data_IF_616919122621
#
_entry.id   IF_616919122621
#
_cell.length_a   1.000
_cell.length_b   1.000
_cell.length_c   1.000
_cell.angle_alpha   90.00
_cell.angle_beta   90.00
_cell.angle_gamma   90.00
#
_symmetry.space_group_name_H-M   'P 1'
#
loop_
_entity.id
_entity.type
_entity.pdbx_description
1 polymer ?
#
# COMPACT_ATOMS: atom_id res chain seq x y z
N UNK A 1 -40.71 38.50 -27.23
CA UNK A 1 -41.02 37.13 -27.54
C UNK A 1 -39.90 36.06 -27.52
N UNK A 2 -39.77 35.31 -26.30
CA UNK A 2 -38.70 34.80 -26.35
C UNK A 2 -39.28 33.59 -27.03
N UNK A 3 -38.91 32.76 -27.88
CA UNK A 3 -39.26 31.85 -28.31
C UNK A 3 -39.43 30.67 -27.35
N UNK A 4 -40.07 29.46 -27.16
CA UNK A 4 -40.81 28.44 -26.98
C UNK A 4 -39.73 26.75 -27.06
N UNK A 5 -38.73 27.41 -27.82
CA UNK A 5 -37.79 26.61 -28.27
C UNK A 5 -36.35 26.05 -27.12
N UNK A 6 -36.25 26.91 -26.11
CA UNK A 6 -34.89 26.32 -25.77
C UNK A 6 -34.91 26.02 -24.37
N UNK A 7 -35.98 25.60 -23.45
CA UNK A 7 -35.97 24.42 -22.94
C UNK A 7 -35.59 22.83 -22.90
N UNK A 8 -34.42 23.02 -23.40
CA UNK A 8 -33.91 21.53 -23.47
C UNK A 8 -33.85 21.07 -22.25
N UNK A 9 -34.76 19.95 -22.03
CA UNK A 9 -35.18 18.91 -21.04
C UNK A 9 -34.33 18.46 -20.27
N UNK A 10 -33.59 19.15 -19.67
CA UNK A 10 -32.19 18.30 -19.20
C UNK A 10 -32.65 16.59 -18.40
N UNK A 11 -31.64 16.37 -18.87
CA UNK A 11 -32.31 14.67 -18.60
C UNK A 11 -31.57 14.23 -17.23
N UNK A 12 -32.31 13.83 -16.11
CA UNK A 12 -31.55 12.65 -15.29
C UNK A 12 -32.00 11.67 -15.18
N UNK A 13 -31.23 10.53 -14.53
CA UNK A 13 -31.77 9.15 -14.17
C UNK A 13 -31.81 9.59 -12.92
N UNK A 14 -32.70 7.97 -12.75
CA UNK A 14 -33.46 8.19 -11.42
C UNK A 14 -32.27 7.78 -9.78
N UNK A 15 -30.97 7.53 -10.28
CA UNK A 15 -29.98 7.48 -9.61
C UNK A 15 -29.76 8.91 -9.09
N UNK A 16 -28.97 9.51 -10.11
CA UNK A 16 -28.74 10.59 -9.82
C UNK A 16 -29.56 11.92 -8.81
N UNK A 17 -31.30 11.46 -9.26
CA UNK A 17 -32.20 12.23 -8.68
C UNK A 17 -32.16 11.64 -7.16
N UNK A 18 -32.22 10.35 -6.82
CA UNK A 18 -32.71 10.04 -5.25
C UNK A 18 -30.89 10.45 -4.88
N UNK A 19 -30.21 10.59 -5.21
CA UNK A 19 -28.68 10.68 -5.04
C UNK A 19 -28.92 12.27 -4.62
N UNK A 20 -29.40 13.41 -5.37
CA UNK A 20 -29.59 14.55 -4.97
C UNK A 20 -30.46 15.02 -3.87
N UNK A 21 -31.45 14.26 -3.86
CA UNK A 21 -32.56 14.00 -2.59
C UNK A 21 -31.91 13.92 -1.20
N UNK A 22 -31.39 12.50 -1.72
CA UNK A 22 -30.79 12.15 -0.05
C UNK A 22 -29.18 12.56 0.32
N UNK A 23 -28.67 13.44 -0.50
CA UNK A 23 -27.30 13.88 0.00
C UNK A 23 -27.23 15.50 0.00
N UNK A 24 -28.74 15.77 0.32
CA UNK A 24 -28.44 17.46 0.89
C UNK A 24 -28.45 17.63 2.47
N UNK A 25 -26.90 17.40 2.63
CA UNK A 25 -26.44 17.29 4.07
C UNK A 25 -25.65 18.55 3.81
N UNK A 26 -26.88 19.90 4.08
CA UNK A 26 -26.11 20.80 4.42
C UNK A 26 -27.32 21.63 4.63
N UNK A 27 -28.11 22.03 5.96
CA UNK A 27 -29.15 22.55 6.25
C UNK A 27 -29.34 24.11 6.03
N UNK A 28 -28.48 24.65 5.31
CA UNK A 28 -28.29 26.68 5.27
C UNK A 28 -27.88 26.61 3.94
N UNK A 29 -28.73 27.55 2.67
CA UNK A 29 -28.53 28.26 1.48
C UNK A 29 -28.25 27.64 0.63
N UNK A 30 -27.40 26.12 0.45
CA UNK A 30 -27.31 25.41 -0.32
C UNK A 30 -28.18 23.48 -0.98
N UNK A 31 -28.76 23.53 0.38
CA UNK A 31 -29.68 22.50 0.69
C UNK A 31 -30.62 22.01 -0.34
N UNK A 32 -30.75 23.24 -1.47
CA UNK A 32 -32.31 22.59 -2.56
C UNK A 32 -31.03 22.82 -3.99
N UNK A 33 -29.87 22.53 -3.97
CA UNK A 33 -29.15 23.00 -5.39
C UNK A 33 -28.84 21.61 -5.90
N UNK A 34 -28.42 20.62 -5.32
CA UNK A 34 -28.21 19.17 -5.52
C UNK A 34 -28.52 19.04 -7.36
N UNK A 35 -29.52 19.01 -8.05
CA UNK A 35 -29.55 18.94 -9.57
C UNK A 35 -29.50 19.64 -10.17
N UNK A 36 -29.31 21.25 -9.69
CA UNK A 36 -29.25 22.42 -10.29
C UNK A 36 -27.80 22.75 -10.68
N UNK A 37 -26.85 22.47 -9.35
CA UNK A 37 -25.42 22.04 -9.19
C UNK A 37 -24.84 21.06 -10.51
N UNK A 38 -25.37 19.78 -10.35
CA UNK A 38 -25.02 18.79 -11.34
C UNK A 38 -25.48 19.34 -12.48
N UNK A 39 -26.52 19.51 -12.51
CA UNK A 39 -27.15 20.17 -14.30
C UNK A 39 -25.50 21.35 -14.89
N UNK A 40 -25.33 22.45 -14.00
CA UNK A 40 -24.58 23.39 -14.19
C UNK A 40 -23.41 23.06 -14.10
N UNK A 41 -22.53 21.90 -13.22
CA UNK A 41 -21.01 21.13 -13.64
C UNK A 41 -21.15 20.58 -15.24
N UNK A 42 -22.16 19.59 -14.60
CA UNK A 42 -22.47 19.04 -16.79
C UNK A 42 -22.38 20.05 -17.85
N UNK A 43 -23.13 21.28 -17.54
CA UNK A 43 -22.92 22.10 -18.96
C UNK A 43 -21.41 23.00 -18.85
N UNK A 44 -21.06 23.27 -17.34
CA UNK A 44 -19.72 23.82 -17.27
C UNK A 44 -18.41 22.73 -17.97
N UNK A 45 -18.88 21.47 -17.67
CA UNK A 45 -17.26 20.94 -17.91
C UNK A 45 -17.86 20.01 -19.05
N UNK A 46 -18.77 20.05 -19.78
CA UNK A 46 -19.26 18.95 -20.60
C UNK A 46 -20.17 19.90 -22.01
N UNK A 47 -20.71 18.93 -22.99
CA UNK A 47 -21.64 19.73 -24.10
C UNK A 47 -22.96 18.25 -23.28
N UNK A 48 -22.65 17.91 -22.37
CA UNK A 48 -23.83 16.97 -22.30
C UNK A 48 -25.37 17.68 -21.91
N UNK A 49 -26.42 16.85 -22.04
CA UNK A 49 -28.10 17.30 -22.39
C UNK A 49 -28.59 16.68 -21.35
N UNK A 50 -27.86 16.13 -20.38
CA UNK A 50 -28.24 15.13 -19.12
C UNK A 50 -27.07 14.67 -18.36
N UNK A 51 -27.63 14.57 -17.03
CA UNK A 51 -26.67 14.00 -15.85
C UNK A 51 -26.98 12.65 -15.43
N UNK A 52 -26.11 11.73 -15.17
CA UNK A 52 -26.75 10.55 -14.58
C UNK A 52 -25.87 9.70 -13.82
N UNK A 53 -25.67 9.41 -12.89
CA UNK A 53 -24.66 8.39 -11.67
C UNK A 53 -24.90 6.82 -12.40
N UNK A 54 -23.99 5.64 -12.24
CA UNK A 54 -23.60 4.90 -12.29
C UNK A 54 -23.95 4.02 -11.11
N UNK A 55 -24.89 2.90 -10.72
CA UNK A 55 -25.15 2.52 -9.53
C UNK A 55 -23.66 1.53 -9.16
N UNK A 56 -23.12 1.76 -7.92
CA UNK A 56 -21.83 1.27 -8.06
C UNK A 56 -22.31 -0.24 -6.78
N UNK A 57 -23.33 -0.73 -6.49
CA UNK A 57 -23.34 -1.62 -5.68
C UNK A 57 -24.97 -1.63 -4.76
N UNK A 58 -25.19 -2.60 -4.65
CA UNK A 58 -26.97 -3.40 -3.94
C UNK A 58 -27.38 -2.19 -3.05
N UNK A 59 -26.89 -1.05 -2.47
CA UNK A 59 -27.45 -0.02 -2.17
C UNK A 59 -27.56 1.29 -2.86
N UNK A 60 -27.76 0.96 -4.12
CA UNK A 60 -27.55 2.41 -5.30
C UNK A 60 -26.54 3.80 -4.70
N UNK A 61 -25.41 2.71 -4.15
CA UNK A 61 -24.39 4.38 -3.72
C UNK A 61 -23.86 4.51 -5.40
N UNK A 62 -23.69 5.59 -5.65
CA UNK A 62 -22.66 5.73 -6.93
C UNK A 62 -21.46 5.34 -7.37
N UNK A 63 -21.23 4.70 -8.48
CA UNK A 63 -19.76 4.49 -8.73
C UNK A 63 -18.90 5.20 -8.49
N UNK A 64 -17.80 5.13 -7.64
CA UNK A 64 -16.42 6.03 -7.64
C UNK A 64 -15.52 5.86 -9.17
N UNK A 65 -15.44 7.13 -9.03
CA UNK A 65 -14.61 7.60 -10.95
C UNK A 65 -12.94 6.64 -11.26
N UNK A 66 -12.32 6.53 -9.38
CA UNK A 66 -11.00 6.63 -9.51
C UNK A 66 -10.79 6.71 -7.61
N UNK A 67 -9.59 6.57 -7.11
CA UNK A 67 -9.54 7.04 -5.54
C UNK A 67 -9.23 8.50 -5.13
N UNK A 68 -9.73 9.46 -5.68
CA UNK A 68 -9.78 10.71 -4.82
C UNK A 68 -10.04 11.28 -3.97
N UNK A 69 -11.02 10.06 -3.41
CA UNK A 69 -12.11 10.58 -2.30
C UNK A 69 -11.82 9.59 -1.18
N UNK A 70 -11.55 8.38 -1.20
CA UNK A 70 -11.60 7.66 0.24
C UNK A 70 -9.88 7.44 0.65
N UNK A 71 -10.05 7.88 2.40
CA UNK A 71 -8.50 8.43 2.76
C UNK A 71 -8.56 7.83 3.90
N UNK A 72 -9.60 6.73 4.12
CA UNK A 72 -9.72 5.24 5.16
C UNK A 72 -10.01 3.66 4.61
N UNK A 73 -10.02 3.87 3.15
CA UNK A 73 -10.49 2.63 2.42
C UNK A 73 -9.21 1.40 2.27
N UNK A 74 -9.36 -0.01 2.45
CA UNK A 74 -7.92 -0.71 2.02
C UNK A 74 -7.54 -1.00 0.85
N UNK A 75 -6.88 -1.11 0.52
CA UNK A 75 -6.01 -0.81 -1.03
C UNK A 75 -6.88 -2.15 -2.12
N UNK A 76 -6.95 -3.45 -1.85
CA UNK A 76 -7.91 -3.76 -2.02
C UNK A 76 -9.25 -3.80 -2.56
N UNK A 77 -9.74 -2.26 -2.06
CA UNK A 77 -11.09 -1.96 -2.47
C UNK A 77 -11.32 -0.76 -2.91
N UNK A 78 -9.96 -0.10 -3.28
CA UNK A 78 -9.76 1.13 -3.83
C UNK A 78 -9.37 0.21 -5.71
N UNK A 79 -8.47 -0.67 -5.31
CA UNK A 79 -8.54 -1.28 -6.87
C UNK A 79 -9.70 -1.95 -7.13
N UNK A 80 -10.10 -2.37 -6.98
CA UNK A 80 -11.99 -2.83 -7.35
C UNK A 80 -13.07 -1.82 -7.93
N UNK A 81 -12.81 -0.48 -7.00
CA UNK A 81 -12.99 0.88 -7.94
C UNK A 81 -12.83 1.17 -8.84
N UNK A 82 -11.08 0.95 -9.33
CA UNK A 82 -10.52 1.55 -9.64
C UNK A 82 -10.50 0.78 -11.13
N UNK A 83 -10.55 -0.36 -11.24
CA UNK A 83 -11.11 -1.35 -12.04
C UNK A 83 -12.35 -1.41 -12.69
N UNK A 84 -13.54 -1.36 -12.04
CA UNK A 84 -14.66 -1.12 -12.11
C UNK A 84 -14.63 0.48 -12.81
N UNK A 85 -14.03 1.73 -12.42
CA UNK A 85 -14.22 3.07 -13.16
C UNK A 85 -13.55 2.55 -14.49
N UNK A 86 -12.80 1.80 -14.68
CA UNK A 86 -12.05 1.99 -16.02
C UNK A 86 -13.11 0.98 -16.93
N UNK A 87 -13.05 -0.26 -16.78
CA UNK A 87 -14.17 -1.13 -17.22
C UNK A 87 -15.50 -0.57 -18.04
N UNK A 88 -16.09 0.58 -16.58
CA UNK A 88 -17.06 1.82 -17.36
C UNK A 88 -17.28 2.56 -18.11
N UNK A 89 -15.49 3.21 -18.02
CA UNK A 89 -15.44 4.22 -18.96
C UNK A 89 -15.19 3.77 -19.97
N UNK A 90 -14.39 3.16 -20.14
CA UNK A 90 -14.43 2.16 -21.49
C UNK A 90 -15.66 1.40 -22.47
N UNK A 91 -16.45 1.34 -21.73
CA UNK A 91 -17.77 0.77 -21.68
C UNK A 91 -18.33 2.27 -22.73
N UNK A 92 -18.82 3.54 -21.92
CA UNK A 92 -19.50 4.45 -22.91
C UNK A 92 -18.53 5.21 -23.59
N UNK A 93 -17.19 4.86 -23.87
CA UNK A 93 -16.64 5.89 -24.84
C UNK A 93 -16.85 4.83 -25.98
N UNK A 94 -16.56 2.94 -25.94
CA UNK A 94 -16.95 2.43 -27.13
C UNK A 94 -18.74 2.76 -27.36
N UNK A 95 -19.34 3.23 -27.19
CA UNK A 95 -20.76 3.21 -27.27
C UNK A 95 -21.02 4.92 -27.86
N UNK A 96 -19.88 5.92 -27.64
CA UNK A 96 -19.87 7.36 -27.67
C UNK A 96 -21.06 8.20 -27.37
N UNK A 97 -20.41 7.79 -25.87
CA UNK A 97 -21.94 8.80 -24.81
C UNK A 97 -20.61 9.06 -24.23
N UNK A 98 -21.02 10.64 -23.70
CA UNK A 98 -20.07 11.38 -22.89
C UNK A 98 -19.57 10.80 -20.97
N UNK A 99 -18.92 10.48 -20.62
CA UNK A 99 -19.00 10.44 -19.98
C UNK A 99 -17.08 10.88 -18.66
N UNK A 100 -17.33 11.19 -17.54
CA UNK A 100 -17.13 12.33 -16.80
C UNK A 100 -16.64 11.94 -15.33
N UNK A 101 -15.69 12.61 -14.41
CA UNK A 101 -15.45 12.23 -12.58
C UNK A 101 -16.63 13.79 -12.39
N UNK A 102 -17.03 13.46 -11.69
CA UNK A 102 -18.31 14.66 -11.27
C UNK A 102 -17.72 14.63 -9.41
N UNK A 103 -17.20 14.86 -8.81
CA UNK A 103 -16.62 15.23 -7.32
C UNK A 103 -16.36 13.40 -6.76
N UNK A 104 -15.32 12.74 -7.64
CA UNK A 104 -15.09 11.59 -7.47
C UNK A 104 -16.12 10.30 -7.45
N UNK A 105 -17.02 10.58 -8.57
CA UNK A 105 -17.80 10.14 -8.65
C UNK A 105 -18.29 9.68 -10.36
N UNK A 106 -18.26 8.63 -11.30
CA UNK A 106 -19.08 8.59 -12.20
C UNK A 106 -20.09 8.89 -12.75
N UNK A 107 -20.11 10.10 -13.57
CA UNK A 107 -20.86 10.42 -14.71
C UNK A 107 -21.02 10.13 -15.91
N UNK A 108 -22.33 10.35 -16.48
CA UNK A 108 -22.79 10.27 -17.91
C UNK A 108 -23.72 11.37 -18.80
N UNK A 109 -23.99 11.33 -19.73
CA UNK A 109 -24.96 12.38 -20.53
C UNK A 109 -25.91 11.11 -20.44
N UNK A 110 -27.06 11.14 -19.09
CA UNK A 110 -27.77 11.13 -18.81
C UNK A 110 -29.27 10.80 -20.17
N UNK A 111 -29.04 12.21 -21.18
CA UNK A 111 -29.91 12.68 -22.23
C UNK A 111 -29.97 11.01 -23.45
N UNK A 112 -28.97 10.66 -23.29
CA UNK A 112 -28.97 9.29 -24.01
C UNK A 112 -28.86 8.21 -23.74
N UNK A 113 -30.06 7.59 -24.71
CA UNK A 113 -30.96 6.17 -24.26
C UNK A 113 -30.03 5.18 -24.20
N UNK A 114 -28.83 4.61 -25.04
CA UNK A 114 -27.70 4.25 -24.79
C UNK A 114 -26.88 3.96 -23.42
N UNK A 115 -26.46 4.92 -23.16
CA UNK A 115 -26.08 5.43 -21.94
C UNK A 115 -26.65 5.10 -20.84
N UNK A 116 -27.73 5.29 -20.91
CA UNK A 116 -28.60 4.98 -19.97
C UNK A 116 -29.35 3.60 -19.57
N UNK A 117 -28.93 2.55 -20.87
CA UNK A 117 -29.14 1.32 -20.73
C UNK A 117 -27.63 0.58 -19.92
N UNK A 118 -26.67 1.57 -20.10
CA UNK A 118 -25.20 0.88 -20.20
C UNK A 118 -25.04 0.82 -19.02
N UNK A 119 -26.03 2.07 -18.37
CA UNK A 119 -25.39 2.39 -16.79
C UNK A 119 -26.30 1.56 -16.29
N UNK A 120 -27.69 0.89 -15.89
CA UNK A 120 -28.25 0.12 -15.95
C UNK A 120 -27.70 -1.07 -16.16
N UNK A 121 -27.21 -1.87 -16.68
CA UNK A 121 -26.45 -3.00 -17.05
C UNK A 121 -25.52 -2.97 -16.38
N UNK A 122 -24.36 -1.99 -16.00
CA UNK A 122 -23.43 -1.89 -15.14
C UNK A 122 -24.16 -2.30 -14.01
N UNK A 123 -25.09 -0.83 -13.29
CA UNK A 123 -25.44 -1.12 -11.99
C UNK A 123 -25.83 -2.11 -11.66
N UNK A 124 -26.53 -3.24 -12.22
CA UNK A 124 -27.20 -4.59 -11.94
C UNK A 124 -26.34 -5.53 -12.06
N UNK A 125 -25.11 -5.49 -12.53
CA UNK A 125 -23.72 -6.25 -12.93
C UNK A 125 -22.97 -6.12 -11.05
N UNK A 126 -22.98 -5.20 -10.93
CA UNK A 126 -22.62 -4.47 -10.11
C UNK A 126 -23.18 -5.06 -7.92
N UNK A 127 -24.70 -4.76 -8.27
CA UNK A 127 -25.54 -5.29 -7.88
C UNK A 127 -25.43 -6.40 -7.45
N UNK A 128 -24.86 -7.62 -8.06
CA UNK A 128 -25.39 -8.90 -8.06
C UNK A 128 -23.55 -9.30 -7.71
N UNK A 129 -22.78 -8.77 -7.98
CA UNK A 129 -21.47 -8.93 -8.08
C UNK A 129 -20.59 -7.77 -8.40
N UNK A 130 -19.50 -6.95 -7.01
CA UNK A 130 -19.38 -5.46 -7.12
C UNK A 130 -17.62 -5.28 -7.92
N UNK A 131 -17.47 -6.52 -8.75
CA UNK A 131 -16.28 -6.97 -9.77
C UNK A 131 -16.73 -7.02 -11.37
N UNK A 132 -16.28 -5.85 -12.03
CA UNK A 132 -16.65 -5.81 -13.16
C UNK A 132 -16.03 -6.52 -14.03
N UNK A 133 -14.69 -6.65 -14.25
CA UNK A 133 -13.25 -7.11 -15.08
C UNK A 133 -12.03 -8.21 -13.58
N UNK A 134 -12.19 -9.11 -13.51
CA UNK A 134 -11.77 -9.71 -12.66
C UNK A 134 -9.99 -10.20 -12.88
N UNK A 135 -10.05 -9.89 -14.29
CA UNK A 135 -8.53 -10.20 -14.91
C UNK A 135 -7.48 -8.96 -14.44
N UNK A 136 -8.63 -7.51 -14.60
CA UNK A 136 -7.61 -6.24 -14.32
C UNK A 136 -7.66 -6.33 -13.00
N UNK A 137 -8.44 -6.01 -12.09
CA UNK A 137 -8.22 -6.80 -10.61
C UNK A 137 -7.37 -7.25 -9.89
N UNK A 138 -6.93 -8.52 -10.67
CA UNK A 138 -5.83 -9.45 -10.74
C UNK A 138 -4.55 -8.88 -10.74
N UNK A 139 -4.49 -8.24 -12.02
CA UNK A 139 -3.25 -7.31 -12.82
C UNK A 139 -3.23 -6.18 -11.72
N UNK A 140 -4.00 -5.76 -11.19
CA UNK A 140 -4.02 -4.38 -10.29
C UNK A 140 -3.21 -4.87 -8.80
N UNK A 141 -4.26 -5.68 -8.67
CA UNK A 141 -3.85 -6.35 -6.98
C UNK A 141 -1.96 -7.34 -6.96
N UNK A 142 -2.20 -7.81 -8.11
CA UNK A 142 -0.43 -7.80 -7.83
C UNK A 142 0.57 -6.75 -8.51
N UNK A 143 0.61 -5.81 -9.09
CA UNK A 143 0.90 -4.82 -9.49
C UNK A 143 1.14 -3.58 -8.03
N UNK A 144 0.08 -3.78 -7.21
CA UNK A 144 0.18 -3.24 -5.93
C UNK A 144 0.73 -4.03 -5.04
N UNK A 145 0.69 -5.17 -4.74
CA UNK A 145 1.61 -6.12 -4.43
C UNK A 145 3.11 -6.29 -4.39
N UNK A 146 3.15 -5.78 -5.56
CA UNK A 146 4.58 -6.07 -5.98
C UNK A 146 5.33 -4.20 -5.70
N UNK A 147 4.64 -3.34 -5.54
CA UNK A 147 5.32 -2.29 -5.53
C UNK A 147 5.20 -1.65 -3.70
N UNK A 148 4.29 -2.28 -3.00
CA UNK A 148 4.26 -2.71 -1.69
C UNK A 148 5.41 -3.76 -0.94
N UNK A 149 6.07 -4.23 -1.85
CA UNK A 149 7.07 -5.12 -1.20
C UNK A 149 8.25 -4.46 -1.34
N UNK A 150 8.14 -3.67 -2.81
CA UNK A 150 9.58 -2.39 -2.87
C UNK A 150 10.03 -1.22 -2.22
N UNK A 151 8.73 -1.27 -1.33
CA UNK A 151 8.41 -0.54 -0.28
C UNK A 151 8.42 0.11 0.72
N UNK A 152 8.23 -1.92 1.52
CA UNK A 152 8.81 -1.89 2.67
C UNK A 152 10.08 -2.55 3.09
N UNK A 153 10.51 -3.53 1.77
CA UNK A 153 11.98 -4.07 2.31
C UNK A 153 12.87 -3.73 1.26
N UNK A 154 14.07 -2.96 1.37
CA UNK A 154 15.34 -3.14 0.32
C UNK A 154 15.50 -4.76 -0.43
N UNK A 155 15.44 -5.06 -1.51
CA UNK A 155 15.91 -6.34 -2.00
C UNK A 155 17.06 -6.42 -2.69
N UNK A 156 17.49 -7.83 -1.71
CA UNK A 156 18.99 -7.81 -2.87
C UNK A 156 19.28 -7.87 -4.02
N UNK A 157 20.51 -7.86 -4.65
CA UNK A 157 20.35 -8.20 -5.90
C UNK A 157 20.22 -9.42 -6.59
N UNK A 158 19.41 -9.08 -7.98
CA UNK A 158 18.58 -10.39 -8.32
C UNK A 158 17.47 -11.12 -7.23
N UNK A 159 17.20 -10.55 -6.92
CA UNK A 159 15.91 -10.98 -6.34
C UNK A 159 14.61 -9.74 -6.41
N UNK A 160 13.17 -9.83 -7.20
CA UNK A 160 12.70 -9.26 -7.49
C UNK A 160 11.41 -9.32 -6.22
N UNK A 161 10.42 -8.59 -6.39
CA UNK A 161 9.48 -8.39 -5.64
C UNK A 161 8.32 -9.79 -6.15
N UNK A 162 8.00 -10.18 -7.15
CA UNK A 162 7.34 -11.37 -7.43
C UNK A 162 7.59 -12.42 -6.53
N UNK A 163 9.56 -12.64 -6.63
CA UNK A 163 10.24 -13.91 -6.11
C UNK A 163 9.58 -13.94 -4.54
N UNK A 164 9.82 -12.52 -4.24
CA UNK A 164 9.03 -12.44 -2.33
C UNK A 164 7.29 -13.23 -2.23
N UNK A 165 6.77 -12.16 -3.41
CA UNK A 165 5.17 -12.50 -3.38
C UNK A 165 4.80 -14.19 -3.43
N UNK A 166 5.63 -14.55 -4.35
CA UNK A 166 5.47 -16.04 -4.55
C UNK A 166 5.58 -17.59 -3.39
N UNK A 167 6.61 -16.44 -1.91
CA UNK A 167 6.59 -16.98 -0.92
C UNK A 167 5.32 -16.82 0.23
N UNK A 168 4.74 -16.04 0.32
CA UNK A 168 4.00 -15.73 0.72
C UNK A 168 2.67 -16.75 0.60
N UNK A 169 2.00 -16.55 1.27
CA UNK A 169 1.19 -18.16 1.79
C UNK A 169 -0.79 -17.37 1.35
N UNK A 170 -0.62 -16.22 0.91
CA UNK A 170 -1.83 -15.54 0.34
C UNK A 170 -1.44 -14.97 -0.54
N UNK A 171 -2.01 -15.06 -1.51
CA UNK A 171 -1.79 -14.05 -2.90
C UNK A 171 -3.07 -13.54 -3.49
N UNK A 172 -3.36 -12.00 -4.02
CA UNK A 172 -2.39 -11.16 -3.74
C UNK A 172 -2.85 -10.37 -2.02
N UNK A 173 -1.57 -10.24 -2.12
CA UNK A 173 -0.49 -9.40 -0.97
C UNK A 173 -1.62 -7.86 -0.63
N UNK A 174 -2.68 -7.90 0.66
CA UNK A 174 -2.79 -6.38 0.69
C UNK A 174 -2.47 -6.21 2.11
N UNK A 175 -1.44 -5.15 2.41
CA UNK A 175 -1.08 -4.85 4.14
C UNK A 175 -2.48 -4.79 4.98
N UNK A 176 -3.38 -3.89 4.22
CA UNK A 176 -4.52 -4.03 5.42
C UNK A 176 -4.98 -5.11 5.54
N UNK A 177 -5.18 -6.65 4.60
CA UNK A 177 -5.93 -7.33 4.75
C UNK A 177 -4.98 -8.58 5.23
N UNK A 178 -4.43 -8.89 4.72
CA UNK A 178 -3.09 -10.00 4.85
C UNK A 178 -2.53 -9.97 5.88
N UNK A 179 -2.26 -11.39 6.74
CA UNK A 179 -1.23 -11.61 7.92
C UNK A 179 -0.05 -12.06 7.67
N UNK A 180 0.40 -11.76 5.91
CA UNK A 180 1.91 -12.21 5.67
C UNK A 180 2.97 -11.33 6.05
N UNK A 181 3.77 -11.80 6.62
CA UNK A 181 5.05 -11.61 6.94
C UNK A 181 6.01 -12.10 6.40
N UNK A 182 6.38 -10.34 5.58
CA UNK A 182 7.70 -10.54 4.49
C UNK A 182 9.15 -10.84 4.69
N UNK A 183 9.71 -10.56 6.13
CA UNK A 183 10.58 -11.73 6.83
C UNK A 183 10.13 -12.84 6.58
N UNK A 184 9.18 -13.71 6.72
CA UNK A 184 8.99 -15.07 6.86
C UNK A 184 9.39 -15.62 5.21
N UNK A 185 8.72 -14.40 4.28
CA UNK A 185 8.96 -14.80 2.86
C UNK A 185 10.48 -15.19 2.17
N UNK A 186 10.81 -14.00 2.97
CA UNK A 186 12.18 -13.90 2.53
C UNK A 186 13.29 -15.00 3.53
N UNK A 187 13.27 -15.64 4.48
CA UNK A 187 13.63 -16.22 5.54
C UNK A 187 13.68 -17.79 4.22
N UNK A 188 11.91 -17.96 3.81
CA UNK A 188 11.81 -18.96 2.65
C UNK A 188 12.71 -19.00 1.74
N UNK A 189 12.87 -17.69 1.01
CA UNK A 189 14.21 -17.94 0.01
C UNK A 189 15.66 -17.77 0.37
N UNK A 190 15.41 -17.98 1.54
CA UNK A 190 16.85 -18.75 2.42
C UNK A 190 17.85 -17.44 2.54
N UNK A 191 16.39 -16.17 2.60
CA UNK A 191 17.67 -14.87 3.36
C UNK A 191 17.53 -14.94 4.80
N UNK A 192 18.66 -14.26 5.52
CA UNK A 192 18.39 -14.03 6.85
C UNK A 192 18.71 -12.41 6.47
N UNK A 193 17.76 -11.42 7.44
CA UNK A 193 18.25 -9.86 7.55
C UNK A 193 19.25 -9.66 8.40
N UNK A 194 19.94 -9.10 8.11
CA UNK A 194 21.14 -8.27 9.07
C UNK A 194 20.61 -7.32 10.32
N UNK A 195 20.70 -7.99 11.75
CA UNK A 195 19.99 -7.15 12.43
C UNK A 195 20.74 -5.70 12.79
N UNK A 196 22.07 -5.23 12.28
CA UNK A 196 22.75 -4.23 12.44
C UNK A 196 22.54 -3.15 11.53
N UNK A 197 22.74 -3.76 9.64
CA UNK A 197 22.93 -3.07 8.71
C UNK A 197 21.73 -3.17 8.02
N UNK A 198 20.63 -4.31 8.62
CA UNK A 198 18.93 -4.24 7.86
C UNK A 198 19.03 -4.86 6.25
N UNK A 199 20.65 -5.21 5.64
CA UNK A 199 20.69 -6.02 4.84
C UNK A 199 20.62 -7.57 4.32
N UNK A 200 19.98 -8.21 3.58
CA UNK A 200 19.42 -9.67 3.15
C UNK A 200 20.71 -10.35 3.14
N UNK A 201 20.85 -10.86 3.69
CA UNK A 201 21.80 -12.29 3.32
C UNK A 201 21.62 -13.55 2.69
N UNK A 202 21.81 -14.23 1.68
CA UNK A 202 21.51 -15.48 1.56
C UNK A 202 22.64 -16.70 2.43
N UNK A 203 21.92 -17.12 3.75
CA UNK A 203 22.49 -17.88 4.38
C UNK A 203 21.61 -18.99 5.02
N UNK A 204 22.08 -19.80 5.39
CA UNK A 204 21.85 -20.96 6.38
C UNK A 204 21.83 -20.68 8.08
N UNK A 205 22.55 -19.04 7.86
CA UNK A 205 22.91 -18.83 9.43
C UNK A 205 21.85 -18.27 10.64
N UNK A 206 20.74 -18.44 10.03
CA UNK A 206 19.35 -17.89 10.90
C UNK A 206 19.34 -16.97 12.33
N UNK A 207 20.57 -15.63 11.79
CA UNK A 207 20.40 -14.68 12.92
C UNK A 207 21.64 -15.16 14.01
N UNK A 208 22.16 -14.19 13.51
CA UNK A 208 22.92 -13.25 12.99
C UNK A 208 23.98 -12.58 13.02
N UNK A 209 24.88 -11.99 12.10
CA UNK A 209 26.03 -11.37 11.70
C UNK A 209 26.32 -9.82 11.35
N UNK A 210 27.39 -9.07 11.95
CA UNK A 210 27.73 -7.97 12.13
C UNK A 210 28.97 -7.42 12.04
N UNK A 211 30.27 -8.04 11.41
CA UNK A 211 31.34 -8.10 11.14
C UNK A 211 32.02 -8.06 9.59
N UNK A 212 32.44 -6.37 9.72
CA UNK A 212 32.59 -6.39 8.01
C UNK A 212 31.57 -7.41 7.17
N UNK A 213 30.15 -6.64 7.71
CA UNK A 213 28.79 -8.19 7.31
C UNK A 213 28.92 -8.86 7.53
N UNK A 214 29.83 -9.95 7.42
CA UNK A 214 30.41 -11.54 8.13
C UNK A 214 31.62 -11.89 7.60
N UNK A 215 32.41 -11.53 7.39
CA UNK A 215 34.13 -11.61 7.26
C UNK A 215 34.07 -12.55 6.24
N UNK A 216 33.46 -12.06 5.56
CA UNK A 216 33.61 -12.91 3.56
C UNK A 216 32.94 -14.81 3.90
N UNK A 217 32.83 -14.92 5.03
CA UNK A 217 32.64 -16.49 5.85
C UNK A 217 33.64 -16.87 5.47
N UNK A 218 35.32 -16.70 5.10
CA UNK A 218 36.48 -16.68 5.01
C UNK A 218 37.06 -17.93 6.37
N UNK A 219 38.05 -18.71 6.51
CA UNK A 219 38.59 -19.54 5.03
C UNK A 219 38.20 -20.78 5.50
N UNK A 220 38.63 -22.06 3.83
CA UNK A 220 38.05 -23.31 4.12
C UNK A 220 39.04 -24.15 5.53
N UNK A 221 39.55 -24.00 5.64
CA UNK A 221 40.34 -24.67 6.75
C UNK A 221 40.10 -24.74 8.37
N UNK A 222 38.69 -23.39 8.58
CA UNK A 222 38.60 -23.11 9.68
C UNK A 222 38.12 -24.01 10.59
N UNK A 223 39.49 -24.31 11.50
CA UNK A 223 38.94 -24.80 12.83
C UNK A 223 38.03 -24.54 14.49
N UNK A 224 37.30 -23.17 13.76
CA UNK A 224 36.35 -22.36 14.69
C UNK A 224 35.45 -21.32 13.92
N UNK A 225 34.54 -21.02 15.50
CA UNK A 225 33.57 -19.51 14.34
C UNK A 225 34.04 -18.66 15.29
N UNK A 226 33.47 -17.57 14.93
CA UNK A 226 33.79 -15.72 15.36
C UNK A 226 32.13 -15.49 15.58
N UNK A 227 32.26 -14.77 16.61
CA UNK A 227 31.04 -14.22 17.48
C UNK A 227 32.18 -12.73 17.95
N UNK A 228 31.77 -11.91 17.73
CA UNK A 228 32.49 -10.80 18.25
C UNK A 228 31.61 -9.51 19.12
N UNK A 229 31.19 -9.91 20.85
CA UNK A 229 30.66 -9.38 21.53
C UNK A 229 30.74 -8.16 21.08
N UNK A 230 29.77 -7.07 21.21
CA UNK A 230 29.60 -5.72 21.68
C UNK A 230 30.77 -4.44 22.28
N UNK A 231 31.59 -3.87 21.46
CA UNK A 231 32.65 -2.87 22.03
C UNK A 231 32.61 -1.59 22.31
N UNK A 232 30.83 -1.21 22.15
CA UNK A 232 30.52 0.03 21.98
C UNK A 232 30.14 -0.29 24.02
N UNK A 233 30.77 0.01 25.04
CA UNK A 233 30.06 1.15 26.24
C UNK A 233 29.59 2.64 25.50
N UNK A 234 27.91 2.28 25.78
CA UNK A 234 27.34 3.51 25.52
C UNK A 234 27.73 5.05 26.40
N UNK A 235 28.62 5.61 26.25
CA UNK A 235 28.66 7.41 26.58
C UNK A 235 28.35 8.02 25.81
N UNK A 236 26.68 8.05 25.70
CA UNK A 236 26.51 9.15 25.14
C UNK A 236 26.22 9.99 26.29
N UNK A 237 26.65 11.07 26.41
CA UNK A 237 26.98 12.08 27.51
C UNK A 237 25.97 12.99 28.34
N UNK A 238 25.85 12.87 29.50
CA UNK A 238 25.97 14.12 30.13
C UNK A 238 26.41 14.15 31.84
N UNK A 239 27.78 14.32 31.28
CA UNK A 239 28.55 14.35 32.72
C UNK A 239 29.34 15.90 32.26
N UNK A 240 29.10 16.82 33.20
CA UNK A 240 29.21 18.38 32.93
C UNK A 240 30.85 18.55 33.72
N UNK A 241 31.60 18.91 32.42
CA UNK A 241 32.93 19.01 32.88
C UNK A 241 33.59 19.70 33.64
N UNK A 242 33.50 19.75 34.76
CA UNK A 242 34.37 20.67 35.51
C UNK A 242 34.91 20.23 36.94
N UNK A 243 34.64 19.44 37.85
CA UNK A 243 34.99 19.42 39.05
C UNK A 243 35.48 17.51 39.43
N UNK A 244 36.27 17.19 38.56
CA UNK A 244 37.19 15.59 39.56
C UNK A 244 38.38 15.21 38.98
N UNK A 245 38.91 14.48 39.64
CA UNK A 245 40.89 14.75 39.53
C UNK A 245 41.16 13.83 38.44
N UNK A 246 41.81 14.32 37.89
CA UNK A 246 42.68 13.43 36.45
C UNK A 246 43.45 12.09 37.06
N UNK A 247 43.12 11.30 38.00
CA UNK A 247 43.78 9.93 38.08
C UNK A 247 43.10 8.72 37.79
N UNK A 248 42.05 8.37 37.30
CA UNK A 248 40.95 7.27 37.07
C UNK A 248 39.94 7.34 35.71
N UNK A 249 40.46 7.74 34.50
CA UNK A 249 39.97 7.82 33.26
C UNK A 249 40.89 7.40 32.26
N UNK A 250 42.22 6.53 32.52
CA UNK A 250 42.70 5.59 31.35
C UNK A 250 42.09 3.98 32.19
N UNK A 251 42.24 3.57 30.68
CA UNK A 251 41.88 2.15 30.57
C UNK A 251 40.45 1.61 30.72
N UNK A 252 39.46 1.69 29.78
CA UNK A 252 38.41 1.11 29.93
C UNK A 252 38.40 0.48 28.30
N UNK A 253 39.69 0.01 27.59
CA UNK A 253 40.11 -0.65 26.69
C UNK A 253 40.35 -2.80 26.85
N UNK A 254 39.61 -3.54 26.28
CA UNK A 254 39.83 -4.90 26.86
C UNK A 254 41.62 -4.58 26.38
N UNK A 255 42.29 -5.50 27.60
CA UNK A 255 43.77 -6.24 27.38
C UNK A 255 44.17 -6.80 26.39
N UNK A 256 45.52 -7.00 26.20
CA UNK A 256 45.40 -8.09 25.37
C UNK A 256 45.65 -9.70 25.94
N UNK A 257 45.92 -9.57 27.42
CA UNK A 257 45.32 -10.77 28.03
C UNK A 257 43.39 -10.88 28.26
N UNK A 258 43.25 -10.53 27.89
CA UNK A 258 41.64 -10.78 27.84
C UNK A 258 41.04 -11.22 26.57
N UNK A 259 42.04 -11.22 25.51
CA UNK A 259 41.63 -11.35 24.01
C UNK A 259 42.22 -12.60 24.04
N UNK A 260 43.37 -13.15 24.59
CA UNK A 260 44.08 -14.22 24.77
C UNK A 260 43.51 -15.47 25.12
N UNK A 261 42.30 -14.91 26.48
CA UNK A 261 41.66 -15.54 27.56
C UNK A 261 40.39 -16.50 26.73
N UNK A 262 40.21 -15.56 25.97
CA UNK A 262 38.97 -15.93 24.90
C UNK A 262 39.07 -16.59 23.64
N UNK A 263 40.35 -16.93 23.57
CA UNK A 263 40.54 -17.70 22.16
C UNK A 263 41.32 -19.34 22.63
N UNK A 264 40.46 -19.63 23.67
CA UNK A 264 40.07 -20.98 24.31
C UNK A 264 38.68 -22.40 24.03
N UNK A 265 38.18 -21.50 22.81
CA UNK A 265 36.91 -21.53 22.85
C UNK A 265 36.18 -22.96 23.21
N UNK A 266 37.29 -23.87 23.53
CA UNK A 266 36.91 -25.62 22.61
C UNK A 266 37.15 -25.71 20.97
N UNK A 267 38.15 -25.98 20.76
CA UNK A 267 38.40 -25.22 19.09
C UNK A 267 37.65 -26.48 18.05
N UNK A 268 36.84 -25.69 18.30
CA UNK A 268 35.94 -26.53 16.77
C UNK A 268 34.36 -25.69 16.32
N UNK A 269 34.18 -25.33 17.59
CA UNK A 269 32.15 -24.27 17.49
C UNK A 269 32.09 -23.29 18.04
N UNK A 270 31.58 -22.14 17.90
CA UNK A 270 31.01 -21.26 18.87
C UNK A 270 29.36 -20.91 18.27
N UNK A 271 28.22 -20.85 19.35
CA UNK A 271 27.32 -20.27 19.09
C UNK A 271 26.81 -18.81 19.65
N UNK A 272 25.96 -17.79 19.16
CA UNK A 272 25.71 -16.64 19.27
C UNK A 272 25.66 -16.11 21.00
N UNK A 273 25.56 -14.87 20.92
CA UNK A 273 25.34 -13.82 22.12
C UNK A 273 24.37 -12.41 21.58
N UNK A 274 23.65 -12.39 21.92
CA UNK A 274 22.58 -11.16 21.41
C UNK A 274 22.93 -10.16 23.10
N UNK A 275 22.85 -8.98 23.07
CA UNK A 275 22.86 -8.25 24.16
C UNK A 275 21.85 -7.65 24.24
N UNK A 276 20.73 -8.61 24.96
CA UNK A 276 19.74 -8.47 25.87
C UNK A 276 19.66 -9.01 26.93
N UNK A 277 19.87 -8.56 28.41
CA UNK A 277 19.12 -9.19 29.59
C UNK A 277 18.01 -9.74 29.89
N UNK A 278 17.25 -10.67 30.08
CA UNK A 278 16.52 -10.96 30.74
C UNK A 278 16.45 -10.34 32.11
N UNK A 279 15.83 -9.61 32.31
CA UNK A 279 15.67 -9.29 33.80
C UNK A 279 14.75 -10.61 34.36
N UNK A 280 15.09 -10.74 35.61
CA UNK A 280 14.85 -11.56 36.23
C UNK A 280 13.34 -12.10 36.41
#
# INVERSE_FOLDING_TARGET
>A
MLSIETILDFKFNDLARSFADTHGYGGGLYGTHGMDEMRDDAEELTVARGFGLISGDAMDQPLPAAPGGFFYGHECERIRYQANAETVTAGFERIGVECWEWRGYIAFDASSAKGRKLAEEYGDALAAYPILDEERVSELEHEAACHLVEQEIRLPDGVNAEDVLSELPETPYCADCGTGDLTDAMDKLGYTQCADCEEWLKTETTGALCYDCADAYSEPDCECVSTYVDTMRHLSTHVDTTRLPLRLLSSSYPTESDVREIQRGCENCYPAIYPYAVAA
#
